data_IF_681455020984
#
_entry.id   IF_681455020984
#
_cell.length_a   1.000
_cell.length_b   1.000
_cell.length_c   1.000
_cell.angle_alpha   90.00
_cell.angle_beta   90.00
_cell.angle_gamma   90.00
#
_symmetry.space_group_name_H-M   'P 1'
#
loop_
_entity.id
_entity.type
_entity.pdbx_description
1 polymer ?
#
# COMPACT_ATOMS: atom_id res chain seq x y z
N UNK A 1 13.64 -60.42 9.34
CA UNK A 1 14.92 -60.13 10.15
C UNK A 1 14.57 -58.62 9.06
N UNK A 2 14.38 -57.05 10.23
CA UNK A 2 14.97 -55.90 10.06
C UNK A 2 14.16 -54.79 8.75
N UNK A 3 13.85 -54.28 8.83
CA UNK A 3 13.85 -53.04 9.97
C UNK A 3 12.56 -51.38 9.40
N UNK A 4 12.41 -51.27 10.75
CA UNK A 4 11.55 -49.98 10.58
C UNK A 4 11.81 -48.72 9.69
N UNK A 5 10.82 -47.70 9.31
CA UNK A 5 11.00 -46.17 9.66
C UNK A 5 9.98 -45.34 8.79
N UNK A 6 8.87 -45.22 9.79
CA UNK A 6 7.94 -44.26 9.46
C UNK A 6 8.59 -42.70 9.08
N UNK A 7 8.33 -42.61 7.54
CA UNK A 7 8.86 -41.51 7.57
C UNK A 7 7.51 -40.52 7.34
N UNK A 8 7.40 -39.42 8.26
CA UNK A 8 6.51 -38.46 7.80
C UNK A 8 7.38 -37.45 7.33
N UNK A 9 6.20 -37.56 6.22
CA UNK A 9 7.03 -36.00 5.40
C UNK A 9 6.10 -34.93 5.89
N UNK A 10 6.50 -34.01 7.14
CA UNK A 10 6.16 -32.87 7.30
C UNK A 10 6.61 -31.93 6.13
N UNK A 11 6.14 -31.68 4.55
CA UNK A 11 6.91 -30.45 4.47
C UNK A 11 5.81 -29.89 4.81
N UNK A 12 6.54 -28.41 5.32
CA UNK A 12 6.52 -27.33 6.18
C UNK A 12 5.62 -26.46 5.14
N UNK A 13 4.50 -26.09 5.83
CA UNK A 13 3.75 -24.85 6.18
C UNK A 13 4.63 -23.39 5.34
N UNK A 14 3.58 -22.51 4.83
CA UNK A 14 4.13 -21.13 5.17
C UNK A 14 4.78 -20.75 3.71
N UNK A 15 4.58 -20.62 2.64
CA UNK A 15 4.34 -19.59 1.49
C UNK A 15 3.92 -19.10 0.41
N UNK A 16 2.00 -19.59 0.75
CA UNK A 16 1.48 -19.46 -0.56
C UNK A 16 0.19 -18.10 0.17
N UNK A 17 0.67 -16.88 0.54
CA UNK A 17 0.07 -15.95 0.84
C UNK A 17 0.32 -14.89 0.26
N UNK A 18 1.44 -14.84 -0.67
CA UNK A 18 1.81 -13.59 -1.40
C UNK A 18 1.49 -13.66 -2.92
N UNK A 19 0.11 -14.00 -3.48
CA UNK A 19 0.05 -13.89 -4.62
C UNK A 19 -1.41 -13.21 -4.83
N UNK A 20 -2.19 -13.10 -4.25
CA UNK A 20 -3.60 -12.88 -4.24
C UNK A 20 -3.66 -11.11 -4.20
N UNK A 21 -2.61 -10.71 -4.19
CA UNK A 21 -2.61 -8.84 -4.38
C UNK A 21 -2.68 -8.92 -6.47
N UNK A 22 -2.33 -9.95 -7.46
CA UNK A 22 -2.51 -9.39 -8.77
C UNK A 22 -3.60 -9.56 -9.17
N UNK A 23 -4.49 -8.23 -9.69
CA UNK A 23 -5.73 -8.38 -10.70
C UNK A 23 -7.02 -7.57 -9.97
N UNK A 24 -6.80 -6.20 -9.54
CA UNK A 24 -8.02 -5.65 -10.48
C UNK A 24 -7.93 -4.27 -10.45
N UNK A 25 -7.40 -3.68 -11.46
CA UNK A 25 -7.44 -2.55 -11.89
C UNK A 25 -7.48 -2.29 -13.20
N UNK A 26 -8.96 -2.25 -13.74
CA UNK A 26 -9.19 -1.80 -14.96
C UNK A 26 -10.86 -1.75 -15.25
N UNK A 27 -11.39 -0.97 -14.03
CA UNK A 27 -12.75 0.09 -14.85
C UNK A 27 -12.84 1.29 -14.09
N UNK A 28 -13.79 1.88 -15.11
CA UNK A 28 -13.84 3.49 -14.93
C UNK A 28 -14.79 4.16 -14.10
N UNK A 29 -14.17 4.91 -13.64
CA UNK A 29 -15.27 6.02 -13.20
C UNK A 29 -16.66 6.10 -12.37
N UNK A 30 -16.30 6.56 -11.42
CA UNK A 30 -17.35 7.02 -10.44
C UNK A 30 -18.24 6.20 -9.43
N UNK A 31 -18.14 6.15 -7.90
CA UNK A 31 -18.70 5.64 -6.81
C UNK A 31 -18.25 3.92 -6.51
N UNK A 32 -16.63 4.04 -6.52
CA UNK A 32 -15.88 3.11 -5.35
C UNK A 32 -15.46 2.64 -4.21
N UNK A 33 -15.52 3.90 -3.17
CA UNK A 33 -15.01 3.96 -1.84
C UNK A 33 -15.56 2.49 -1.02
N UNK A 34 -16.28 1.64 -1.30
CA UNK A 34 -16.72 0.20 -0.38
C UNK A 34 -15.04 -1.05 -0.65
N UNK A 35 -14.35 -0.30 -1.85
CA UNK A 35 -13.57 -1.86 -1.83
C UNK A 35 -12.21 -1.44 -2.11
N UNK A 36 -11.78 -0.01 -2.12
CA UNK A 36 -10.29 0.34 -2.29
C UNK A 36 -9.97 0.30 -0.71
N UNK A 37 -8.31 -0.52 -0.38
CA UNK A 37 -7.53 -1.06 0.14
C UNK A 37 -6.82 0.35 1.04
N UNK A 38 -6.71 1.76 0.28
CA UNK A 38 -6.37 2.61 0.87
C UNK A 38 -6.83 4.20 0.25
N UNK A 39 -6.78 5.33 1.05
CA UNK A 39 -7.04 6.05 0.70
C UNK A 39 -5.67 7.07 0.39
N UNK A 40 -5.05 8.04 -0.89
CA UNK A 40 -3.61 8.72 -0.67
C UNK A 40 -4.67 10.00 -1.12
N UNK A 41 -4.38 11.13 -0.15
CA UNK A 41 -4.53 12.54 0.02
C UNK A 41 -3.75 13.12 -0.82
N UNK A 42 -3.92 14.04 -1.73
CA UNK A 42 -2.78 14.89 -2.16
C UNK A 42 -2.97 16.52 -2.17
N UNK A 43 -2.57 17.30 -1.35
CA UNK A 43 -2.62 19.02 -1.65
C UNK A 43 -1.06 19.45 -1.61
N UNK A 44 -1.08 20.89 -2.19
CA UNK A 44 0.20 21.64 -2.49
C UNK A 44 1.14 21.99 -1.31
N UNK A 45 2.54 21.98 -1.50
CA UNK A 45 3.30 22.35 -0.66
C UNK A 45 3.73 23.42 -0.88
N UNK A 46 5.07 24.26 0.11
CA UNK A 46 5.92 24.92 -0.75
C UNK A 46 7.12 24.59 -1.89
N UNK A 47 6.91 23.08 -1.43
CA UNK A 47 8.22 22.21 -2.46
C UNK A 47 7.90 21.05 -2.81
N UNK A 48 7.51 20.77 -3.73
CA UNK A 48 6.82 19.64 -4.29
C UNK A 48 5.30 19.67 -3.74
N UNK A 49 4.73 18.36 -3.38
CA UNK A 49 3.33 17.94 -2.80
C UNK A 49 3.03 17.10 -1.19
N UNK A 50 2.37 17.53 -0.94
CA UNK A 50 2.09 16.73 0.44
C UNK A 50 1.22 16.06 0.12
N UNK A 51 1.71 14.49 0.51
CA UNK A 51 0.66 13.16 0.05
C UNK A 51 0.50 12.27 1.38
N UNK A 52 -0.65 12.29 2.03
CA UNK A 52 -1.45 11.43 3.00
C UNK A 52 -1.79 10.49 2.98
N UNK A 53 -1.66 9.45 3.00
CA UNK A 53 -1.63 7.96 3.23
C UNK A 53 -3.01 7.38 4.58
N UNK A 54 -4.66 7.22 3.86
CA UNK A 54 -4.42 6.31 4.85
C UNK A 54 -5.00 4.37 4.52
N UNK A 55 -5.10 3.77 5.39
CA UNK A 55 -5.91 2.50 5.59
C UNK A 55 -7.72 2.50 5.73
N UNK A 56 -8.08 1.97 4.35
CA UNK A 56 -10.15 2.12 4.82
C UNK A 56 -9.81 1.01 5.78
N UNK A 57 -11.58 0.68 6.46
CA UNK A 57 -11.50 -0.43 6.81
C UNK A 57 -11.18 -1.97 6.21
N UNK A 58 -11.30 -1.95 4.69
CA UNK A 58 -10.87 -3.25 4.67
C UNK A 58 -9.24 -3.53 4.25
N UNK A 59 -8.82 -2.36 4.44
CA UNK A 59 -7.00 -2.23 3.85
C UNK A 59 -6.76 -2.59 5.61
N UNK A 60 -7.21 -2.15 6.29
CA UNK A 60 -6.90 -2.53 7.84
C UNK A 60 -7.07 -4.26 8.51
N UNK A 61 -8.29 -4.57 7.89
CA UNK A 61 -8.31 -6.26 7.50
C UNK A 61 -7.28 -6.92 7.05
N UNK A 62 -7.06 -6.22 5.24
CA UNK A 62 -6.25 -6.76 4.90
C UNK A 62 -4.59 -6.99 4.96
N UNK A 63 -4.33 -5.91 5.85
CA UNK A 63 -2.60 -5.42 6.20
C UNK A 63 -2.63 -5.11 7.23
N UNK A 64 -3.24 -5.98 8.52
CA UNK A 64 -3.09 -5.61 10.20
C UNK A 64 -1.73 -5.09 10.33
N UNK A 65 -0.25 -5.65 9.78
CA UNK A 65 0.61 -4.96 10.21
C UNK A 65 1.34 -3.54 9.40
N UNK A 66 0.42 -3.46 8.31
CA UNK A 66 1.30 -2.04 7.45
C UNK A 66 0.95 -0.79 8.74
N UNK A 67 1.65 -0.13 8.71
CA UNK A 67 2.18 0.92 9.65
C UNK A 67 2.85 2.11 8.76
N UNK A 68 3.50 1.99 8.15
CA UNK A 68 4.30 3.15 7.64
C UNK A 68 3.68 2.72 5.66
N UNK A 69 4.03 3.98 5.10
CA UNK A 69 4.10 4.11 4.03
C UNK A 69 5.47 4.64 2.99
N UNK A 70 5.37 4.62 1.98
CA UNK A 70 6.54 5.10 1.20
C UNK A 70 5.76 5.53 -0.46
N UNK A 71 6.30 6.67 -1.55
CA UNK A 71 5.50 6.82 -2.47
C UNK A 71 6.56 6.85 -3.61
N UNK A 72 5.73 5.97 -4.31
CA UNK A 72 6.48 6.03 -5.61
C UNK A 72 5.66 6.20 -6.62
N UNK A 73 6.19 7.41 -8.13
CA UNK A 73 5.98 7.41 -9.41
C UNK A 73 6.67 7.27 -9.99
N UNK A 74 6.39 6.21 -11.69
CA UNK A 74 6.95 5.89 -12.33
C UNK A 74 7.94 4.99 -11.69
N UNK A 75 8.00 4.11 -11.05
CA UNK A 75 8.88 3.49 -10.58
C UNK A 75 10.14 3.57 -9.77
N UNK A 76 9.82 5.15 -9.54
CA UNK A 76 10.89 5.90 -8.85
C UNK A 76 10.81 6.51 -7.38
N UNK A 77 11.74 6.64 -6.81
CA UNK A 77 11.30 6.93 -5.52
C UNK A 77 10.97 8.03 -5.41
N UNK A 78 9.80 8.77 -4.68
CA UNK A 78 9.26 9.81 -4.76
C UNK A 78 8.98 10.55 -3.63
N UNK A 79 9.44 9.87 -2.23
CA UNK A 79 9.26 10.24 -0.91
C UNK A 79 10.20 9.46 -0.28
N UNK A 80 10.07 10.00 1.35
CA UNK A 80 10.89 9.72 2.48
C UNK A 80 9.61 8.67 3.28
N UNK A 81 10.00 7.58 3.82
CA UNK A 81 8.97 6.76 4.84
C UNK A 81 8.84 7.26 5.60
N UNK A 82 7.18 6.98 5.49
CA UNK A 82 6.25 8.06 6.39
C UNK A 82 5.38 7.21 7.55
N UNK A 83 4.76 7.34 8.59
CA UNK A 83 3.72 6.52 9.30
C UNK A 83 2.35 7.05 8.32
N UNK A 84 1.57 6.04 8.38
CA UNK A 84 0.03 5.75 7.94
C UNK A 84 -0.67 6.99 8.54
N UNK A 85 -1.26 8.04 7.86
CA UNK A 85 -2.05 9.15 8.43
C UNK A 85 -1.19 10.38 8.80
N UNK A 86 0.13 10.62 7.83
CA UNK A 86 1.26 11.16 8.35
C UNK A 86 1.36 12.30 6.90
N UNK A 87 1.16 12.97 6.69
CA UNK A 87 1.61 13.73 5.44
C UNK A 87 3.34 13.76 4.94
N UNK A 88 3.78 12.87 4.24
CA UNK A 88 5.19 13.17 3.18
C UNK A 88 4.85 13.77 2.43
N UNK A 89 6.39 14.49 2.26
CA UNK A 89 6.40 15.31 0.88
C UNK A 89 6.83 14.36 -0.17
N UNK A 90 6.26 14.32 -1.42
CA UNK A 90 6.08 14.01 -2.59
C UNK A 90 7.15 15.10 -3.34
N UNK A 91 8.24 14.50 -4.21
CA UNK A 91 8.76 15.14 -5.48
C UNK A 91 9.00 14.11 -6.63
N UNK A 92 8.59 14.93 -7.44
CA UNK A 92 8.22 16.40 -8.09
C UNK A 92 6.73 16.34 -7.64
N UNK A 93 6.27 17.06 -8.05
CA UNK A 93 4.98 17.84 -7.20
C UNK A 93 3.85 16.83 -8.01
N UNK A 94 2.66 16.48 -7.33
CA UNK A 94 1.80 15.95 -7.98
C UNK A 94 0.39 16.53 -7.41
N UNK A 95 -0.55 16.11 -8.89
CA UNK A 95 -1.79 16.54 -8.44
C UNK A 95 -2.83 15.85 -8.25
N UNK A 96 -4.38 15.71 -7.98
CA UNK A 96 -4.94 14.94 -7.95
C UNK A 96 -5.25 14.16 -9.48
N UNK A 97 -5.67 12.93 -9.25
CA UNK A 97 -6.08 11.91 -10.36
C UNK A 97 -4.96 11.57 -10.86
N UNK A 98 -3.75 11.84 -10.28
CA UNK A 98 -2.05 11.26 -10.81
C UNK A 98 -2.11 9.99 -10.31
N UNK A 99 -2.18 8.84 -11.02
CA UNK A 99 -1.50 7.21 -10.18
C UNK A 99 -0.16 7.41 -9.67
N UNK A 100 -0.19 6.45 -8.70
CA UNK A 100 0.84 6.44 -7.79
C UNK A 100 0.54 4.89 -7.41
N UNK A 101 2.29 4.38 -7.28
CA UNK A 101 2.41 3.69 -6.28
C UNK A 101 3.10 3.79 -4.73
N UNK A 102 2.33 2.90 -3.86
CA UNK A 102 2.31 3.07 -2.66
C UNK A 102 2.29 1.99 -2.17
N UNK A 103 3.91 1.66 -1.33
CA UNK A 103 4.37 0.74 -0.95
C UNK A 103 4.21 0.80 0.81
N UNK A 104 3.24 -0.26 1.23
CA UNK A 104 3.00 -0.16 2.46
C UNK A 104 4.15 -1.06 3.36
N UNK A 105 4.38 -0.51 4.63
CA UNK A 105 5.81 -0.99 5.48
C UNK A 105 5.06 -1.62 6.35
N UNK A 106 5.72 -2.56 6.64
CA UNK A 106 5.89 -2.99 8.99
C UNK A 106 6.18 -1.56 9.43
N UNK A 107 5.88 -1.98 10.45
CA UNK A 107 7.16 -1.22 11.93
C UNK A 107 8.79 -0.84 11.82
N UNK A 108 9.02 -1.58 11.31
CA UNK A 108 10.79 -1.71 10.78
C UNK A 108 10.82 -1.60 9.51
N UNK A 109 9.96 -0.99 8.65
CA UNK A 109 9.86 -0.85 7.31
C UNK A 109 10.58 -2.05 6.91
N UNK A 110 10.19 -3.21 6.39
CA UNK A 110 9.99 -4.18 5.77
C UNK A 110 8.47 -3.87 5.02
N UNK A 111 8.81 -4.19 3.46
CA UNK A 111 7.38 -4.13 2.99
C UNK A 111 6.41 -5.37 3.07
N UNK A 112 5.37 -4.82 2.69
CA UNK A 112 4.07 -5.79 3.44
C UNK A 112 3.46 -6.32 1.85
N UNK A 113 3.11 -4.50 1.06
CA UNK A 113 2.55 -4.49 -0.05
C UNK A 113 2.58 -3.69 -0.75
N UNK A 114 2.61 -3.75 -2.20
CA UNK A 114 2.03 -2.64 -2.87
C UNK A 114 1.11 -2.36 -3.78
N UNK A 115 0.68 -1.10 -3.89
CA UNK A 115 -0.94 -0.94 -4.37
C UNK A 115 -1.10 0.18 -5.33
N UNK A 116 -1.36 0.41 -6.40
CA UNK A 116 -1.51 1.28 -7.24
C UNK A 116 -2.59 1.89 -7.30
N UNK A 117 -2.84 3.34 -7.08
CA UNK A 117 -3.69 4.51 -6.69
C UNK A 117 -3.87 5.39 -7.62
N UNK A 118 -5.30 6.08 -7.03
CA UNK A 118 -4.96 7.53 -7.84
C UNK A 118 -4.77 8.78 -6.76
N UNK A 119 -4.06 9.46 -6.38
CA UNK A 119 -4.35 10.58 -5.66
C UNK A 119 -5.75 11.61 -5.73
N UNK A 120 -6.15 11.52 -4.73
CA UNK A 120 -7.70 11.99 -4.38
C UNK A 120 -7.06 14.18 -3.55
N UNK A 121 -7.87 14.63 -4.29
CA UNK A 121 -7.45 16.03 -3.64
C UNK A 121 -8.30 16.15 -2.13
N UNK A 122 -7.13 16.58 -1.10
CA UNK A 122 -7.28 16.62 0.55
C UNK A 122 -8.60 17.89 0.73
N UNK A 123 -9.42 17.78 1.04
CA UNK A 123 -10.79 18.50 1.27
C UNK A 123 -10.41 18.86 2.51
N UNK A 124 -10.12 20.46 2.35
CA UNK A 124 -9.79 20.85 3.78
C UNK A 124 -10.77 20.95 4.75
N UNK A 125 -10.78 19.77 6.12
CA UNK A 125 -11.74 19.74 6.71
C UNK A 125 -11.41 21.47 7.40
N UNK A 126 -12.11 22.92 7.10
CA UNK A 126 -12.74 24.32 8.00
C UNK A 126 -12.41 23.90 9.21
#
# INVERSE_FOLDING_TARGET
MKNKRKGIVIISLISIIAIIGIIFAMKNNTNNSKNAIIEAYVRKAPVGCAVTVNLTEKGKKDYPKAYKYQVYYKGQLASAVEKLGRPTTVFPARKSGDEVEIHLLDSKKKEIATVKTKLIKERYRD
#
